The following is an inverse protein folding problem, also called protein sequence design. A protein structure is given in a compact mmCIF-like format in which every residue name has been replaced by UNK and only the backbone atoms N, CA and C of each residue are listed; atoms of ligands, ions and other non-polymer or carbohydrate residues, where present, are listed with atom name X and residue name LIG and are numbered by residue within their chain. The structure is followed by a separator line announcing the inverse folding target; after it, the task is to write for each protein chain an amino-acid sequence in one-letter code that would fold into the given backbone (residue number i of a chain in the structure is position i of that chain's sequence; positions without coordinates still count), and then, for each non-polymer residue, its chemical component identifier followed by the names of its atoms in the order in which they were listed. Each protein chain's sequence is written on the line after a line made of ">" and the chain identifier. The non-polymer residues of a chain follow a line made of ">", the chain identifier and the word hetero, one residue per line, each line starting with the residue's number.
data_IF_622275564926
#
_entry.id   IF_622275564926
#
_cell.length_a   1.000
_cell.length_b   1.000
_cell.length_c   1.000
_cell.angle_alpha   90.00
_cell.angle_beta   90.00
_cell.angle_gamma   90.00
#
_symmetry.space_group_name_H-M   'P 1'
#
loop_
_entity.id
_entity.type
_entity.pdbx_description
1 polymer ?
#
# COMPACT_ATOMS: atom_id res chain seq x y z
N UNK A 1 -18.01 6.06 19.11
CA UNK A 1 -17.27 4.95 18.13
C UNK A 1 -15.34 5.08 18.60
N UNK A 2 -14.68 4.27 18.17
CA UNK A 2 -13.20 3.93 19.17
C UNK A 2 -13.00 5.33 18.65
N UNK A 3 -12.53 5.55 17.73
CA UNK A 3 -11.58 6.65 16.62
C UNK A 3 -12.06 8.13 17.13
N UNK A 4 -13.53 8.32 16.98
CA UNK A 4 -14.35 9.49 17.49
C UNK A 4 -13.45 10.05 19.13
N UNK A 5 -12.66 9.43 20.09
CA UNK A 5 -12.34 9.55 21.21
C UNK A 5 -11.46 10.20 21.27
N UNK A 6 -10.55 10.27 19.50
CA UNK A 6 -9.42 10.46 19.85
C UNK A 6 -8.84 12.11 19.81
N UNK A 7 -8.15 13.22 20.33
CA UNK A 7 -8.64 14.66 20.20
C UNK A 7 -7.52 15.00 18.70
N UNK A 8 -7.06 13.89 17.61
CA UNK A 8 -6.47 14.32 16.89
C UNK A 8 -6.87 13.66 15.57
N UNK A 9 -8.15 12.88 15.87
CA UNK A 9 -8.91 11.85 14.51
C UNK A 9 -10.34 12.45 14.66
N UNK A 10 -10.83 12.95 13.80
CA UNK A 10 -12.51 13.51 13.38
C UNK A 10 -12.78 12.15 12.34
N UNK A 11 -14.08 11.87 12.57
CA UNK A 11 -14.63 10.92 11.97
C UNK A 11 -15.48 11.66 10.89
N UNK A 12 -15.63 11.86 9.78
CA UNK A 12 -15.99 12.73 9.00
C UNK A 12 -16.90 12.00 7.94
N UNK A 13 -17.51 10.61 8.02
CA UNK A 13 -18.92 10.03 7.26
C UNK A 13 -18.36 8.39 7.35
N UNK A 14 -19.47 7.75 7.76
CA UNK A 14 -19.58 6.17 7.54
C UNK A 14 -20.31 5.82 6.05
N UNK A 15 -20.41 4.63 5.98
CA UNK A 15 -20.63 4.03 4.55
C UNK A 15 -21.00 2.61 4.85
N UNK A 16 -22.62 2.44 4.27
CA UNK A 16 -22.83 0.90 4.42
C UNK A 16 -22.62 -0.46 3.52
N UNK A 17 -22.17 0.32 2.38
CA UNK A 17 -21.40 -0.56 1.59
C UNK A 17 -20.26 -0.02 0.17
N UNK A 18 -19.79 -0.28 -0.36
CA UNK A 18 -18.52 0.39 -1.13
C UNK A 18 -18.86 1.17 -2.44
N UNK A 19 -20.42 1.75 -2.64
CA UNK A 19 -20.56 2.52 -3.72
C UNK A 19 -20.98 3.95 -3.03
N UNK A 20 -21.44 3.31 -1.64
CA UNK A 20 -21.36 4.82 -0.81
C UNK A 20 -20.63 5.09 0.21
N UNK A 21 -19.54 4.38 -0.03
CA UNK A 21 -17.89 4.87 0.24
C UNK A 21 -17.34 5.14 -0.93
N UNK A 22 -17.44 5.33 -1.79
CA UNK A 22 -16.97 6.01 -3.11
C UNK A 22 -17.70 7.60 -3.22
N UNK A 23 -18.80 7.65 -3.05
CA UNK A 23 -19.65 8.77 -3.13
C UNK A 23 -18.81 9.76 -2.01
N UNK A 24 -19.12 8.85 -0.76
CA UNK A 24 -18.88 10.01 0.32
C UNK A 24 -17.28 10.24 0.74
N UNK A 25 -16.42 9.26 -0.31
CA UNK A 25 -14.95 9.63 -0.23
C UNK A 25 -15.02 10.68 -1.18
N UNK A 26 -15.34 11.07 -2.02
CA UNK A 26 -15.34 11.79 -3.02
C UNK A 26 -15.97 13.28 -2.79
N UNK A 27 -17.22 13.19 -1.93
CA UNK A 27 -17.36 14.02 -1.35
C UNK A 27 -16.86 14.89 -0.22
N UNK A 28 -16.42 14.27 0.80
CA UNK A 28 -15.86 14.23 2.16
C UNK A 28 -14.67 14.25 2.14
N UNK A 29 -13.54 13.70 1.05
CA UNK A 29 -12.36 13.87 0.92
C UNK A 29 -11.21 13.40 2.45
N UNK A 30 -11.76 12.38 2.89
CA UNK A 30 -10.96 12.34 4.07
C UNK A 30 -9.46 11.51 3.89
N UNK A 31 -8.79 12.03 4.58
CA UNK A 31 -7.10 11.62 4.83
C UNK A 31 -6.87 9.80 4.48
N UNK A 32 -8.11 9.35 5.23
CA UNK A 32 -7.85 7.76 5.72
C UNK A 32 -9.25 7.13 5.49
N UNK A 33 -9.75 6.10 4.78
CA UNK A 33 -10.50 5.05 4.69
C UNK A 33 -10.89 4.11 5.41
N UNK A 34 -11.08 3.93 6.11
CA UNK A 34 -11.01 2.05 6.51
C UNK A 34 -12.31 1.27 6.00
N UNK A 35 -11.46 0.38 5.59
CA UNK A 35 -12.64 -0.32 4.23
C UNK A 35 -12.48 -1.58 4.56
N UNK A 36 -13.98 -2.48 5.12
CA UNK A 36 -14.02 -3.52 4.87
C UNK A 36 -14.06 -4.25 3.55
N UNK A 37 -13.18 -5.35 3.79
CA UNK A 37 -13.34 -6.31 2.07
C UNK A 37 -14.65 -6.64 2.30
N UNK A 38 -15.50 -7.53 2.77
CA UNK A 38 -16.58 -8.20 2.53
C UNK A 38 -17.85 -7.14 2.71
N UNK A 39 -18.01 -6.22 2.05
CA UNK A 39 -20.00 -5.69 2.14
C UNK A 39 -20.58 -6.13 1.06
N UNK A 40 -22.11 -5.55 1.27
CA UNK A 40 -22.90 -5.87 0.33
C UNK A 40 -22.77 -4.87 -1.02
N UNK A 41 -23.20 -5.35 -2.14
CA UNK A 41 -23.57 -4.72 -3.87
C UNK A 41 -22.42 -4.44 -4.39
N UNK A 42 -21.43 -3.40 -4.00
CA UNK A 42 -19.94 -3.26 -4.02
C UNK A 42 -18.79 -4.04 -2.70
N UNK A 43 -18.18 -4.92 -3.10
CA UNK A 43 -17.17 -5.06 -2.38
C UNK A 43 -15.95 -4.19 -1.93
N UNK A 44 -14.88 -3.83 -0.60
CA UNK A 44 -14.03 -3.45 -0.13
C UNK A 44 -13.02 -3.32 -1.58
N UNK A 45 -12.60 -4.20 -2.61
CA UNK A 45 -11.82 -4.38 -3.52
C UNK A 45 -11.73 -3.19 -4.41
N UNK A 46 -13.45 -3.29 -4.63
CA UNK A 46 -13.72 -2.84 -5.94
C UNK A 46 -14.13 -1.26 -5.53
N UNK A 47 -14.52 -0.94 -4.25
CA UNK A 47 -14.48 0.36 -3.26
C UNK A 47 -13.13 1.47 -3.37
N UNK A 48 -12.32 -0.03 -3.00
CA UNK A 48 -10.77 0.43 -2.67
C UNK A 48 -10.63 1.29 -4.36
N UNK A 49 -10.60 0.34 -5.50
CA UNK A 49 -10.17 0.85 -6.38
C UNK A 49 -10.63 2.37 -7.15
N UNK A 50 -11.76 2.44 -6.69
CA UNK A 50 -12.58 3.87 -7.19
C UNK A 50 -12.47 4.91 -5.94
N UNK A 51 -11.88 4.84 -5.07
CA UNK A 51 -11.82 5.71 -4.23
C UNK A 51 -10.46 6.39 -4.58
N UNK A 52 -9.48 5.38 -4.78
CA UNK A 52 -7.94 5.51 -4.99
C UNK A 52 -7.78 5.98 -6.36
N UNK A 53 -8.75 5.92 -7.53
CA UNK A 53 -8.94 6.10 -8.66
C UNK A 53 -9.11 7.79 -8.35
N UNK A 54 -10.15 7.98 -7.69
CA UNK A 54 -10.89 9.19 -8.22
C UNK A 54 -10.24 10.29 -6.51
N UNK A 55 -9.46 10.09 -5.68
CA UNK A 55 -9.52 11.14 -4.43
C UNK A 55 -7.84 10.61 -4.10
N UNK A 56 -7.32 11.46 -3.09
CA UNK A 56 -6.04 11.34 -2.59
C UNK A 56 -5.87 10.73 -1.25
N UNK A 57 -7.53 10.12 -0.90
CA UNK A 57 -7.51 9.44 0.87
C UNK A 57 -6.68 8.26 0.47
N UNK A 58 -6.22 7.42 1.83
CA UNK A 58 -5.30 6.45 1.67
C UNK A 58 -6.51 5.37 2.27
N UNK A 59 -6.60 4.58 1.50
CA UNK A 59 -7.30 3.01 1.61
C UNK A 59 -6.62 2.32 2.90
N UNK A 60 -7.30 2.03 3.86
CA UNK A 60 -6.72 1.28 5.31
C UNK A 60 -7.49 -0.33 4.86
N UNK A 61 -7.73 -1.50 4.51
CA UNK A 61 -8.11 -2.37 4.14
C UNK A 61 -7.83 -2.87 5.77
N UNK A 62 -9.54 -3.23 6.24
CA UNK A 62 -9.78 -4.51 7.38
C UNK A 62 -10.30 -5.69 6.93
N UNK A 63 -9.34 -7.04 7.45
CA UNK A 63 -9.79 -8.24 6.85
C UNK A 63 -10.47 -9.07 8.38
N UNK A 64 -10.73 -10.08 8.05
CA UNK A 64 -10.78 -11.69 9.12
C UNK A 64 -9.63 -12.57 8.42
N UNK A 65 -9.33 -13.44 9.21
CA UNK A 65 -8.26 -14.44 8.84
C UNK A 65 -7.59 -15.26 7.79
N UNK A 66 -8.43 -15.20 6.86
CA UNK A 66 -8.52 -15.87 5.43
C UNK A 66 -7.67 -14.99 4.66
N UNK A 67 -6.49 -14.62 4.76
CA UNK A 67 -5.63 -13.28 4.24
C UNK A 67 -4.97 -13.61 3.32
N UNK A 68 -4.54 -14.66 2.06
CA UNK A 68 -3.61 -14.23 1.12
C UNK A 68 -4.50 -13.86 -0.55
N UNK A 69 -5.51 -14.54 -0.63
CA UNK A 69 -6.27 -13.82 -1.70
C UNK A 69 -6.71 -12.86 -1.83
N UNK A 70 -7.11 -12.08 -0.92
CA UNK A 70 -7.91 -10.10 -0.80
C UNK A 70 -7.07 -9.57 -0.36
N UNK A 71 -5.48 -9.63 0.44
CA UNK A 71 -4.67 -8.77 0.70
C UNK A 71 -4.12 -8.46 -0.75
N UNK A 72 -3.56 -9.00 -1.85
CA UNK A 72 -3.39 -8.91 -3.09
C UNK A 72 -3.99 -8.17 -3.96
N UNK A 73 -5.37 -8.54 -4.32
CA UNK A 73 -6.21 -7.92 -4.29
C UNK A 73 -6.50 -6.23 -3.97
N UNK A 74 -6.82 -5.91 -3.04
CA UNK A 74 -6.32 -4.98 -2.19
C UNK A 74 -5.34 -3.76 -2.63
N UNK A 75 -4.41 -4.45 -2.07
CA UNK A 75 -3.15 -3.74 -3.07
C UNK A 75 -3.05 -3.06 -3.88
N UNK A 76 -2.74 -4.34 -5.36
CA UNK A 76 -3.04 -4.12 -6.59
C UNK A 76 -4.93 -2.77 -6.68
N UNK A 77 -5.42 -3.18 -6.49
CA UNK A 77 -6.45 -2.01 -6.13
C UNK A 77 -6.57 -0.46 -5.35
N UNK A 78 -5.01 -0.33 -4.48
CA UNK A 78 -4.45 0.77 -4.13
C UNK A 78 -4.52 0.95 -2.94
N UNK A 79 -4.99 -0.30 -1.92
CA UNK A 79 -4.92 0.15 -0.48
C UNK A 79 -3.13 0.17 -0.11
N UNK A 80 -2.95 1.23 0.99
CA UNK A 80 -2.08 1.82 1.31
C UNK A 80 -1.79 0.57 2.75
N UNK A 81 -2.60 0.18 2.87
CA UNK A 81 -2.31 -1.12 3.90
C UNK A 81 -3.26 -1.82 4.79
N UNK A 82 -3.40 -2.58 5.46
CA UNK A 82 -4.38 -3.91 5.45
C UNK A 82 -4.12 -3.83 7.13
N UNK A 83 -5.32 -4.37 8.28
CA UNK A 83 -4.91 -4.84 9.57
C UNK A 83 -6.08 -6.04 9.48
N UNK A 84 -5.80 -6.74 10.78
CA UNK A 84 -6.89 -8.19 11.31
C UNK A 84 -7.98 -6.91 12.15
N UNK A 85 -9.32 -7.53 11.88
CA UNK A 85 -9.91 -7.28 12.51
C UNK A 85 -10.26 -7.24 13.66
N UNK A 86 -9.35 -8.38 14.57
CA UNK A 86 -9.13 -8.65 15.92
C UNK A 86 -8.46 -7.76 16.41
N UNK A 87 -7.52 -6.75 16.06
CA UNK A 87 -6.70 -5.66 16.72
C UNK A 87 -6.91 -5.24 17.60
N UNK A 88 -5.83 -4.76 18.56
CA UNK A 88 -6.35 -3.70 19.79
C UNK A 88 -7.06 -2.15 18.86
N UNK A 89 -7.81 -2.06 19.92
CA UNK A 89 -7.83 -0.09 19.62
C UNK A 89 -6.93 0.45 19.33
N UNK A 90 -6.11 0.58 20.27
CA UNK A 90 -4.58 1.02 20.48
C UNK A 90 -3.64 0.77 18.91
N UNK A 91 -3.73 -0.66 18.20
CA UNK A 91 -3.32 -0.60 16.83
C UNK A 91 -4.00 0.11 15.93
N UNK A 92 -5.21 0.27 15.62
CA UNK A 92 -6.16 0.75 15.18
C UNK A 92 -5.75 2.62 15.01
N UNK A 93 -5.67 3.30 16.54
CA UNK A 93 -6.06 4.57 16.43
C UNK A 93 -4.04 4.70 15.95
N UNK A 94 -3.38 3.86 16.00
CA UNK A 94 -1.65 4.14 15.61
C UNK A 94 -1.67 3.65 14.13
N UNK A 95 -2.24 3.07 13.44
CA UNK A 95 -2.50 2.52 12.36
C UNK A 95 -2.79 3.85 11.26
N UNK A 96 -3.99 4.26 11.92
CA UNK A 96 -4.36 5.49 11.10
C UNK A 96 -3.58 6.68 10.93
N UNK A 97 -3.08 6.82 12.09
CA UNK A 97 -1.79 8.05 12.47
C UNK A 97 -0.60 7.49 11.53
N UNK A 98 -0.06 6.82 11.20
CA UNK A 98 1.00 6.02 10.45
C UNK A 98 0.48 6.33 9.32
N UNK A 99 -0.78 6.02 9.07
CA UNK A 99 -1.21 6.53 7.57
C UNK A 99 -1.51 7.67 6.70
N UNK A 100 -1.84 8.32 7.92
CA UNK A 100 -2.56 9.55 7.25
C UNK A 100 -0.87 10.33 7.28
N UNK A 101 -0.06 10.08 8.24
CA UNK A 101 1.30 11.00 8.03
C UNK A 101 2.17 10.21 6.89
N UNK A 102 1.37 9.25 5.82
CA UNK A 102 2.28 8.99 4.49
C UNK A 102 3.30 7.85 4.95
N UNK A 103 3.27 7.77 6.40
CA UNK A 103 4.10 5.99 6.56
C UNK A 103 3.32 4.96 6.01
N UNK A 104 4.00 3.77 6.20
CA UNK A 104 3.64 2.50 5.82
C UNK A 104 3.54 1.66 7.18
N UNK A 105 2.10 1.15 7.06
CA UNK A 105 1.74 0.18 8.50
C UNK A 105 2.19 -1.02 8.03
N UNK A 106 3.04 -1.49 7.06
CA UNK A 106 3.08 -3.24 6.87
C UNK A 106 4.65 -2.66 7.19
N UNK A 107 4.63 -3.70 8.69
CA UNK A 107 5.95 -4.13 8.88
C UNK A 107 6.93 -4.59 7.47
N UNK A 108 7.95 -3.96 7.63
CA UNK A 108 8.90 -4.73 6.29
C UNK A 108 8.77 -6.28 6.40
N UNK A 109 8.52 -7.00 7.32
CA UNK A 109 8.75 -8.44 7.21
C UNK A 109 7.32 -8.84 6.46
N UNK A 110 6.06 -8.21 7.06
CA UNK A 110 4.66 -8.58 7.03
C UNK A 110 4.21 -8.21 5.26
N UNK A 111 5.22 -6.85 5.00
CA UNK A 111 5.35 -6.92 3.38
C UNK A 111 6.03 -7.76 2.49
N UNK A 112 7.17 -7.97 3.17
CA UNK A 112 7.84 -8.90 2.03
C UNK A 112 7.37 -10.59 2.36
N UNK A 113 6.61 -11.20 3.39
CA UNK A 113 5.47 -12.40 3.45
C UNK A 113 4.56 -12.63 2.31
N UNK A 114 3.90 -11.51 3.01
CA UNK A 114 2.42 -11.12 2.02
C UNK A 114 3.09 -11.14 0.56
N UNK A 115 3.55 -10.24 0.04
CA UNK A 115 3.92 -9.81 -1.28
C UNK A 115 4.44 -11.26 -1.79
N UNK A 116 5.54 -11.53 -0.93
CA UNK A 116 6.10 -12.77 -1.59
C UNK A 116 5.42 -14.18 -2.11
N UNK A 117 4.98 -14.06 -0.61
CA UNK A 117 3.57 -15.17 -0.54
C UNK A 117 2.96 -15.50 -1.93
N UNK A 118 1.85 -14.11 -2.16
CA UNK A 118 1.18 -13.96 -3.11
C UNK A 118 1.32 -13.93 -4.46
N UNK A 119 2.39 -13.30 -4.79
CA UNK A 119 3.64 -13.02 -6.26
C UNK A 119 3.66 -14.71 -6.49
N UNK A 120 4.09 -15.05 -5.57
CA UNK A 120 4.53 -16.50 -6.06
C UNK A 120 3.84 -17.80 -6.43
N UNK A 121 2.51 -17.00 -5.49
CA UNK A 121 1.16 -17.89 -5.88
C UNK A 121 0.43 -17.81 -6.88
N UNK A 122 0.58 -16.30 -7.31
CA UNK A 122 -0.16 -15.14 -8.21
C UNK A 122 0.65 -15.37 -9.68
N UNK A 123 -0.07 -16.30 -11.07
CA UNK A 123 0.28 -15.98 -12.85
C UNK A 123 1.93 -15.78 -12.52
N UNK A 124 2.81 -16.78 -13.25
CA UNK A 124 4.09 -16.50 -14.02
C UNK A 124 4.09 -14.99 -14.88
N UNK A 125 4.60 -14.31 -14.03
CA UNK A 125 5.62 -12.83 -15.08
C UNK A 125 4.84 -12.93 -16.70
N UNK A 126 5.14 -13.90 -17.19
CA UNK A 126 4.62 -14.42 -18.85
C UNK A 126 3.50 -14.54 -18.75
N UNK A 127 2.17 -14.10 -17.87
CA UNK A 127 0.87 -13.93 -18.48
C UNK A 127 0.24 -12.77 -18.34
N UNK A 128 1.10 -11.72 -17.80
CA UNK A 128 0.81 -9.67 -18.23
C UNK A 128 1.11 -9.39 -19.53
N UNK A 129 0.31 -8.72 -20.42
CA UNK A 129 0.39 -8.08 -21.70
C UNK A 129 1.74 -7.85 -21.58
N UNK A 130 2.37 -7.54 -22.98
CA UNK A 130 4.08 -7.27 -23.19
C UNK A 130 4.13 -5.79 -23.42
N UNK A 131 2.99 -4.71 -23.25
CA UNK A 131 2.50 -3.54 -22.91
C UNK A 131 2.50 -2.99 -21.62
N UNK A 132 2.41 -3.64 -20.87
CA UNK A 132 2.10 -3.76 -19.62
C UNK A 132 3.61 -4.08 -18.70
N UNK A 133 4.35 -4.38 -19.22
CA UNK A 133 6.02 -4.48 -18.67
C UNK A 133 6.97 -3.22 -19.59
N UNK A 134 6.40 -3.10 -20.47
CA UNK A 134 6.80 -1.77 -21.01
C UNK A 134 6.29 -0.38 -20.82
N UNK A 135 5.61 -0.93 -20.06
CA UNK A 135 5.23 0.49 -19.23
C UNK A 135 5.73 0.60 -17.88
N UNK A 136 5.58 -0.30 -17.23
CA UNK A 136 5.97 -0.66 -16.13
C UNK A 136 8.09 0.05 -16.50
N UNK A 137 8.50 -0.44 -17.55
CA UNK A 137 10.26 -0.60 -18.02
C UNK A 137 10.48 1.33 -17.91
N UNK A 138 9.70 1.53 -18.47
CA UNK A 138 9.48 3.39 -19.19
C UNK A 138 9.51 4.38 -17.54
N UNK A 139 8.33 3.66 -16.77
CA UNK A 139 8.66 4.47 -15.54
C UNK A 139 9.71 3.75 -14.78
N UNK A 140 10.60 2.48 -14.25
CA UNK A 140 11.52 2.43 -13.71
C UNK A 140 13.01 3.28 -14.44
N UNK A 141 12.36 3.63 -15.73
CA UNK A 141 13.97 4.29 -16.39
C UNK A 141 13.73 5.43 -16.08
N UNK A 142 12.70 6.06 -15.29
CA UNK A 142 12.50 7.97 -15.11
C UNK A 142 13.55 7.94 -13.61
N UNK A 143 13.67 6.86 -12.84
CA UNK A 143 14.53 6.73 -11.63
C UNK A 143 16.21 6.95 -11.73
N UNK A 144 16.51 7.78 -11.08
CA UNK A 144 18.26 7.72 -10.80
C UNK A 144 18.25 6.83 -9.90
N UNK A 145 20.01 6.25 -10.30
CA UNK A 145 20.60 4.88 -9.85
C UNK A 145 20.11 4.98 -8.38
N UNK A 146 20.43 5.80 -7.76
CA UNK A 146 20.08 5.65 -6.05
C UNK A 146 18.16 5.62 -5.52
N UNK A 147 17.86 6.40 -6.37
CA UNK A 147 15.98 6.30 -6.46
C UNK A 147 16.02 4.66 -6.61
N UNK A 148 16.19 4.18 -7.50
CA UNK A 148 16.13 2.41 -7.92
C UNK A 148 16.92 1.58 -7.15
N UNK A 149 18.13 1.88 -6.52
CA UNK A 149 18.14 0.91 -5.48
C UNK A 149 17.69 1.33 -3.81
N UNK A 150 17.07 2.41 -3.70
CA UNK A 150 15.92 2.64 -3.03
C UNK A 150 15.02 1.74 -3.11
N UNK A 151 14.35 2.11 -4.18
CA UNK A 151 12.77 1.13 -4.71
C UNK A 151 13.34 -0.33 -4.35
N UNK A 152 14.80 -0.63 -4.89
CA UNK A 152 15.26 -2.47 -4.62
C UNK A 152 14.92 -2.62 -3.11
N UNK A 153 15.40 -1.50 -2.27
CA UNK A 153 15.35 -2.01 -0.62
C UNK A 153 13.96 -1.88 -0.28
N UNK A 154 12.93 -0.74 -0.48
CA UNK A 154 12.28 -0.57 -0.23
C UNK A 154 10.96 -1.85 -0.32
N UNK A 155 11.47 -2.65 -1.51
CA UNK A 155 10.57 -3.98 -2.06
C UNK A 155 11.07 -4.92 -1.16
N UNK A 156 12.51 -4.69 -0.57
CA UNK A 156 12.87 -5.92 0.01
C UNK A 156 12.52 -5.70 1.55
N UNK A 157 11.37 -4.65 2.03
CA UNK A 157 10.69 -4.39 3.25
C UNK A 157 11.72 -3.39 4.08
N UNK A 158 13.32 -3.51 4.00
CA UNK A 158 13.55 -2.40 4.42
C UNK A 158 13.12 -0.97 5.28
N UNK A 159 13.46 -0.59 6.50
CA UNK A 159 12.85 0.84 7.11
C UNK A 159 13.76 1.90 6.18
N UNK A 160 13.52 3.07 6.95
CA UNK A 160 14.44 3.92 6.28
C UNK A 160 15.84 3.80 6.82
N UNK A 161 15.71 3.73 8.46
CA UNK A 161 16.86 3.45 9.13
C UNK A 161 17.60 2.36 8.78
N UNK A 162 16.93 1.18 8.36
CA UNK A 162 17.59 -0.03 7.35
C UNK A 162 18.24 0.47 6.20
N UNK A 163 17.86 0.84 5.41
CA UNK A 163 17.92 1.68 3.85
C UNK A 163 19.44 1.90 4.46
N UNK A 164 19.14 3.76 4.86
CA UNK A 164 20.21 4.60 5.55
C UNK A 164 21.49 4.04 5.87
N UNK A 165 21.26 2.98 6.45
CA UNK A 165 22.56 1.77 6.81
C UNK A 165 22.95 1.33 5.87
N UNK A 166 22.45 0.58 4.62
CA UNK A 166 23.23 -0.15 3.76
C UNK A 166 23.50 0.72 2.47
N UNK A 167 22.87 1.98 2.50
CA UNK A 167 23.34 2.78 1.13
C UNK A 167 24.11 3.99 1.80
N UNK A 168 24.80 4.00 3.52
CA UNK A 168 25.86 4.60 4.23
C UNK A 168 25.38 5.93 4.10
N UNK A 169 24.25 6.46 4.05
CA UNK A 169 23.82 7.97 3.97
C UNK A 169 22.48 7.93 5.69
N UNK A 170 22.39 9.65 5.45
CA UNK A 170 21.66 9.56 6.49
C UNK A 170 19.67 9.10 6.03
N UNK A 171 18.82 8.91 7.08
CA UNK A 171 17.77 8.63 7.43
C UNK A 171 16.62 9.84 6.82
N UNK A 172 17.26 10.98 6.72
CA UNK A 172 16.74 12.15 5.93
C UNK A 172 16.79 11.99 4.25
N UNK A 173 18.19 11.68 4.00
CA UNK A 173 17.81 11.25 3.12
C UNK A 173 17.47 10.57 1.93
N UNK A 174 17.65 9.41 2.82
CA UNK A 174 16.42 7.84 2.49
C UNK A 174 14.51 8.64 2.16
N UNK A 175 14.70 9.40 3.44
CA UNK A 175 13.01 9.95 3.07
C UNK A 175 12.75 10.73 1.79
N UNK A 176 13.93 11.39 1.02
CA UNK A 176 14.03 12.25 0.28
C UNK A 176 14.07 11.69 -0.98
N UNK A 177 14.65 10.54 -0.96
CA UNK A 177 14.78 9.42 -2.25
C UNK A 177 13.40 8.82 -2.32
N UNK A 178 12.92 7.95 -1.52
CA UNK A 178 11.40 7.74 -1.22
C UNK A 178 10.18 8.96 -1.67
N UNK A 179 10.48 9.68 -1.10
CA UNK A 179 9.50 11.08 -1.96
C UNK A 179 9.60 11.49 -3.18
N UNK A 180 11.02 11.78 -3.72
CA UNK A 180 11.12 11.84 -5.17
C UNK A 180 10.97 10.50 -6.04
N UNK A 181 11.07 9.18 -5.83
CA UNK A 181 11.08 8.06 -5.88
C UNK A 181 9.37 7.96 -6.51
N UNK A 182 8.59 8.08 -5.22
CA UNK A 182 7.08 7.72 -5.39
C UNK A 182 6.56 9.10 -6.36
N UNK A 183 6.79 9.87 -6.25
CA UNK A 183 6.73 11.12 -7.54
C UNK A 183 6.50 10.79 -8.69
N UNK A 184 7.81 10.45 -8.89
CA UNK A 184 8.50 10.18 -10.33
C UNK A 184 7.63 9.02 -10.73
N UNK A 185 7.47 8.02 -9.97
CA UNK A 185 6.51 6.67 -10.43
C UNK A 185 5.29 6.67 -10.19
N UNK A 186 4.53 8.14 -10.37
CA UNK A 186 3.08 8.61 -9.66
C UNK A 186 2.26 7.62 -8.69
N UNK A 187 3.02 7.29 -7.69
CA UNK A 187 2.77 6.53 -6.77
C UNK A 187 1.97 7.02 -5.54
N UNK A 188 1.30 6.61 -4.80
CA UNK A 188 0.39 6.96 -3.28
C UNK A 188 1.58 7.15 -2.39
N UNK A 189 2.10 6.17 -2.22
CA UNK A 189 2.79 5.44 -1.08
C UNK A 189 3.62 4.29 -1.42
N UNK A 190 4.53 3.99 -0.35
CA UNK A 190 5.18 3.16 -0.29
C UNK A 190 4.88 1.42 -0.59
N UNK A 191 3.63 1.31 0.28
CA UNK A 191 3.27 -0.01 -0.34
C UNK A 191 3.07 -0.19 -1.86
N UNK A 192 1.99 0.63 -2.30
CA UNK A 192 2.26 0.40 -3.98
C UNK A 192 3.71 0.73 -4.31
N UNK A 193 4.91 1.16 -4.15
CA UNK A 193 6.45 1.18 -4.92
C UNK A 193 6.47 -0.31 -4.38
N UNK A 194 6.35 -1.21 -3.34
CA UNK A 194 6.76 -2.29 -3.17
C UNK A 194 5.92 -3.33 -3.95
N UNK A 195 4.26 -3.25 -4.48
CA UNK A 195 3.25 -3.70 -5.63
C UNK A 195 4.36 -3.65 -7.24
N UNK A 196 4.54 -2.55 -7.53
CA UNK A 196 5.01 -2.27 -8.49
C UNK A 196 6.81 -2.95 -8.78
N UNK A 197 7.62 -2.80 -7.78
CA UNK A 197 8.51 -3.74 -7.69
C UNK A 197 8.75 -5.28 -8.08
N UNK A 198 7.53 -6.01 -7.05
CA UNK A 198 7.19 -7.22 -7.79
C UNK A 198 7.09 -7.39 -9.02
N UNK A 199 5.65 -6.31 -9.43
CA UNK A 199 4.80 -6.44 -11.21
C UNK A 199 5.78 -6.53 -11.94
N UNK A 200 6.48 -5.18 -11.93
CA UNK A 200 7.87 -5.27 -12.65
C UNK A 200 8.87 -6.33 -12.83
N UNK A 201 9.07 -7.32 -11.95
CA UNK A 201 10.05 -8.04 -12.19
C UNK A 201 11.41 -7.81 -11.47
N UNK A 202 11.74 -6.38 -11.07
CA UNK A 202 12.49 -5.40 -10.37
C UNK A 202 12.94 -6.46 -9.32
N UNK A 203 12.36 -7.17 -8.59
CA UNK A 203 12.41 -7.80 -7.36
C UNK A 203 11.82 -9.31 -7.59
N UNK A 204 12.27 -10.15 -7.43
CA UNK A 204 11.67 -11.70 -7.44
C UNK A 204 11.59 -11.75 -5.95
N UNK A 205 10.23 -12.45 -5.75
CA UNK A 205 10.20 -13.72 -4.18
C UNK A 205 11.47 -14.71 -4.14
N UNK A 206 12.52 -14.24 -3.25
CA UNK A 206 12.96 -15.28 -3.06
C UNK A 206 12.42 -17.09 -2.39
N UNK A 207 12.77 -17.92 -3.37
CA UNK A 207 12.32 -19.02 -3.06
C UNK A 207 13.03 -19.90 -1.70
N UNK A 208 12.13 -19.84 -0.45
CA UNK A 208 12.14 -20.29 0.56
C UNK A 208 12.80 -21.67 0.57
N UNK A 209 14.36 -22.09 1.11
CA UNK A 209 14.84 -22.99 0.70
C UNK A 209 15.04 -23.64 2.45
#
# INVERSE_FOLDING_TARGET
>A
MMLAEQPDIEVVGEAADGAEAISAARELQPHVVLMDVRMPRVDGIAATAGICRDTAAKVLVLTTFDLDEYVYDALRAGASGFLLKDMRRAELVEAVRVISAGESLLAPTVTRRLIGDVVGRSRPAAARPAAAHQADDRRLAALTVRELETLRQVARGLSNAEIAAELFVTEHTVKTHVSSMLAKLGLRDRVQAVVLAYESGLVTPRSQE
#
